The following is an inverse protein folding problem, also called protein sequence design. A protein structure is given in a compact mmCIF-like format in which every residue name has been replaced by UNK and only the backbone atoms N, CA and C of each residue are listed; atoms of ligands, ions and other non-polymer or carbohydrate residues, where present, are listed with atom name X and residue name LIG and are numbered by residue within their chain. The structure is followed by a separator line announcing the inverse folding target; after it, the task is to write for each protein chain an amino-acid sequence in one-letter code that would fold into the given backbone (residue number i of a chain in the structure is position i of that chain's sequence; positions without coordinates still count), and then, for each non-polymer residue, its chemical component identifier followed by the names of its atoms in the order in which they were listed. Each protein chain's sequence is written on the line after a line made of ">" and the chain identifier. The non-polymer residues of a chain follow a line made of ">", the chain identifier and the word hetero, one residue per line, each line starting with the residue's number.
data_IF_391263279562
#
_entry.id   IF_391263279562
#
_cell.length_a   1.000
_cell.length_b   1.000
_cell.length_c   1.000
_cell.angle_alpha   90.00
_cell.angle_beta   90.00
_cell.angle_gamma   90.00
#
_symmetry.space_group_name_H-M   'P 1'
#
loop_
_entity.id
_entity.type
_entity.pdbx_description
1 polymer ?
#
# COMPACT_ATOMS: atom_id res chain seq x y z
N UNK A 1 -3.80 -5.30 -22.08
CA UNK A 1 -2.85 -5.88 -21.63
C UNK A 1 -3.47 -6.02 -19.79
N UNK A 2 -2.83 -7.47 -19.60
CA UNK A 2 -2.99 -7.35 -18.17
C UNK A 2 -2.11 -6.75 -17.01
N UNK A 3 -2.77 -6.68 -15.67
CA UNK A 3 -2.71 -5.72 -14.59
C UNK A 3 -1.19 -6.17 -14.44
N UNK A 4 -0.01 -5.65 -13.65
CA UNK A 4 0.44 -5.73 -13.05
C UNK A 4 0.48 -5.69 -11.39
N UNK A 5 0.65 -6.41 -10.99
CA UNK A 5 0.98 -7.13 -9.46
C UNK A 5 2.54 -5.78 -8.87
N UNK A 6 1.99 -5.24 -8.03
CA UNK A 6 2.96 -4.87 -7.14
C UNK A 6 3.24 -4.93 -5.44
N UNK A 7 4.34 -5.00 -5.11
CA UNK A 7 4.25 -4.99 -3.84
C UNK A 7 4.42 -3.60 -2.53
N UNK A 8 3.71 -2.99 -2.14
CA UNK A 8 4.15 -1.92 -1.73
C UNK A 8 5.41 -1.77 -0.38
N UNK A 9 5.86 -1.25 0.15
CA UNK A 9 6.63 -0.87 1.02
C UNK A 9 6.13 -1.60 2.42
N UNK A 10 7.23 -2.51 3.04
CA UNK A 10 6.57 -2.68 4.52
C UNK A 10 6.61 -1.86 5.43
N UNK A 11 4.89 -1.56 6.01
CA UNK A 11 5.05 -0.41 6.88
C UNK A 11 5.16 -0.77 8.20
N UNK A 12 5.35 -2.24 8.34
CA UNK A 12 6.05 -2.30 10.01
C UNK A 12 7.17 -2.46 10.65
N UNK A 13 7.80 -2.49 11.44
CA UNK A 13 9.02 -2.39 11.94
C UNK A 13 9.49 -4.04 12.32
N UNK A 14 9.85 -4.67 11.22
CA UNK A 14 10.30 -5.95 11.31
C UNK A 14 11.94 -5.98 11.53
N UNK A 15 12.24 -6.92 12.31
CA UNK A 15 13.65 -6.83 12.31
C UNK A 15 14.30 -7.26 11.04
N UNK A 16 15.22 -6.77 10.78
CA UNK A 16 16.68 -6.94 9.57
C UNK A 16 16.50 -7.92 9.06
N UNK A 17 16.90 -9.52 9.86
CA UNK A 17 16.55 -10.81 9.48
C UNK A 17 15.34 -10.80 8.30
N UNK A 18 14.27 -10.44 9.19
CA UNK A 18 13.25 -11.06 8.80
C UNK A 18 12.85 -10.47 7.36
N UNK A 19 13.25 -8.95 7.48
CA UNK A 19 12.95 -7.95 6.07
C UNK A 19 14.02 -8.73 4.99
N UNK A 20 15.04 -8.82 5.08
CA UNK A 20 16.29 -9.79 4.26
C UNK A 20 15.26 -10.81 3.85
N UNK A 21 15.05 -11.75 4.58
CA UNK A 21 14.42 -13.46 4.20
C UNK A 21 12.94 -12.73 2.94
N UNK A 22 12.08 -11.49 3.64
CA UNK A 22 10.71 -11.30 3.20
C UNK A 22 11.49 -11.20 1.86
N UNK A 23 12.19 -10.03 1.58
CA UNK A 23 12.75 -9.32 0.32
C UNK A 23 13.43 -10.66 -0.74
N UNK A 24 14.08 -11.29 0.11
CA UNK A 24 15.07 -12.57 -1.02
C UNK A 24 13.77 -13.55 -1.36
N UNK A 25 12.79 -14.39 -0.95
CA UNK A 25 11.52 -14.75 -1.00
C UNK A 25 10.76 -14.14 -2.18
N UNK A 26 10.43 -13.20 -2.12
CA UNK A 26 9.83 -11.85 -2.81
C UNK A 26 10.26 -11.84 -4.14
N UNK A 27 11.75 -11.88 -4.34
CA UNK A 27 13.07 -11.46 -5.42
C UNK A 27 12.69 -12.87 -6.16
N UNK A 28 13.25 -14.16 -5.37
CA UNK A 28 13.44 -15.78 -6.21
C UNK A 28 12.08 -16.44 -6.46
N UNK A 29 11.22 -16.32 -5.88
CA UNK A 29 9.71 -16.83 -5.76
C UNK A 29 8.55 -16.40 -6.30
N UNK A 30 8.28 -14.84 -6.01
CA UNK A 30 7.00 -14.68 -5.94
C UNK A 30 6.72 -14.00 -7.71
N UNK A 31 5.75 -13.90 -8.13
CA UNK A 31 5.12 -13.84 -9.19
C UNK A 31 4.49 -12.00 -8.97
N UNK A 32 5.43 -11.17 -8.66
CA UNK A 32 5.34 -9.95 -8.52
C UNK A 32 6.26 -9.32 -9.97
N UNK A 33 5.57 -8.02 -10.24
CA UNK A 33 5.98 -7.33 -11.15
C UNK A 33 7.16 -6.04 -10.69
N UNK A 34 6.53 -5.74 -9.88
CA UNK A 34 7.34 -3.90 -9.14
C UNK A 34 6.99 -3.87 -7.57
N UNK A 35 7.95 -3.86 -6.87
CA UNK A 35 8.32 -3.88 -5.59
C UNK A 35 8.87 -2.50 -5.16
N UNK A 36 8.31 -2.10 -3.88
CA UNK A 36 8.08 -0.62 -3.30
C UNK A 36 9.07 -0.76 -2.17
N UNK A 37 10.32 -0.13 -2.02
CA UNK A 37 11.29 -0.12 -0.99
C UNK A 37 11.07 1.34 -0.07
N UNK A 38 12.12 1.17 0.83
CA UNK A 38 11.95 2.39 1.63
C UNK A 38 11.13 2.74 3.04
N UNK A 39 11.62 3.57 4.12
CA UNK A 39 10.56 3.62 5.40
C UNK A 39 9.55 4.57 5.07
N UNK A 40 8.41 4.21 4.78
CA UNK A 40 6.94 5.50 4.89
C UNK A 40 6.59 5.70 6.01
N UNK A 41 6.51 5.04 7.15
CA UNK A 41 6.16 5.32 8.13
C UNK A 41 6.49 6.13 9.37
N UNK A 42 7.85 5.36 9.88
CA UNK A 42 9.04 6.23 11.07
C UNK A 42 10.22 6.55 10.59
N UNK A 43 10.65 7.35 10.22
CA UNK A 43 12.16 7.86 10.03
C UNK A 43 13.23 6.94 11.09
N UNK A 44 12.62 7.06 12.18
CA UNK A 44 13.29 6.25 13.31
C UNK A 44 13.47 4.95 13.22
N UNK A 45 13.19 4.34 12.14
CA UNK A 45 13.26 3.01 11.76
C UNK A 45 14.19 2.72 10.58
N UNK A 46 14.46 3.82 9.86
CA UNK A 46 15.32 3.76 8.56
C UNK A 46 16.86 3.34 8.83
N UNK A 47 17.41 3.64 9.87
CA UNK A 47 18.91 3.14 10.43
C UNK A 47 18.76 1.66 10.03
N UNK A 48 18.04 1.20 11.03
CA UNK A 48 17.63 -0.78 10.93
C UNK A 48 17.42 -1.33 9.62
N UNK A 49 17.32 -0.79 8.28
CA UNK A 49 17.39 -1.22 7.53
C UNK A 49 18.27 -0.56 6.00
N UNK A 50 19.17 0.64 6.42
CA UNK A 50 19.30 1.37 5.18
C UNK A 50 20.67 0.59 5.11
N UNK A 51 21.24 -0.49 5.98
CA UNK A 51 22.82 -1.30 5.50
C UNK A 51 22.19 -2.49 4.11
N UNK A 52 21.11 -3.15 4.70
CA UNK A 52 21.06 -3.92 3.45
C UNK A 52 19.72 -3.60 2.24
N UNK A 53 19.84 -2.39 2.44
CA UNK A 53 19.18 -1.42 1.22
C UNK A 53 19.75 -2.05 0.02
N UNK A 54 20.93 -2.10 -0.47
CA UNK A 54 21.82 -1.76 -1.53
C UNK A 54 21.59 -3.53 -2.44
N UNK A 55 21.83 -4.32 -1.15
CA UNK A 55 21.67 -6.20 -1.46
C UNK A 55 20.20 -6.72 -1.89
N UNK A 56 19.51 -5.72 -0.92
CA UNK A 56 17.75 -6.41 -1.27
C UNK A 56 17.79 -5.67 -2.98
N UNK A 57 18.12 -4.19 -3.18
CA UNK A 57 17.62 -4.11 -4.31
C UNK A 57 18.23 -4.73 -5.80
N UNK A 58 19.65 -5.24 -5.38
CA UNK A 58 20.38 -5.81 -6.48
C UNK A 58 19.67 -6.99 -6.82
N UNK A 59 19.01 -7.69 -5.65
CA UNK A 59 18.50 -8.96 -5.29
C UNK A 59 17.61 -9.10 -6.32
N UNK A 60 16.33 -8.16 -5.85
CA UNK A 60 15.00 -7.93 -6.37
C UNK A 60 15.22 -7.62 -7.79
N UNK A 61 16.02 -6.72 -8.63
CA UNK A 61 16.19 -6.67 -9.60
C UNK A 61 17.33 -7.82 -10.24
N UNK A 62 17.93 -8.47 -9.83
CA UNK A 62 18.21 -9.98 -10.67
C UNK A 62 17.06 -10.78 -10.76
N UNK A 63 16.06 -10.80 -9.91
CA UNK A 63 15.01 -11.54 -10.04
C UNK A 63 13.97 -11.31 -10.65
N UNK A 64 14.25 -10.06 -11.74
CA UNK A 64 13.32 -9.50 -12.73
C UNK A 64 12.43 -8.20 -12.29
N UNK A 65 12.72 -7.81 -10.86
CA UNK A 65 11.33 -6.85 -10.43
C UNK A 65 11.69 -5.30 -10.59
N UNK A 66 11.25 -4.69 -10.96
CA UNK A 66 11.10 -3.02 -11.07
C UNK A 66 11.28 -2.88 -9.36
N UNK A 67 12.21 -1.99 -9.24
CA UNK A 67 12.12 -1.74 -7.75
C UNK A 67 11.94 0.16 -7.82
N UNK A 68 10.94 0.27 -6.93
CA UNK A 68 10.61 1.73 -6.71
C UNK A 68 11.25 2.28 -4.73
N UNK A 69 11.44 3.31 -4.73
CA UNK A 69 11.72 4.02 -3.84
C UNK A 69 11.00 4.68 -3.20
N UNK A 70 10.07 4.28 -1.91
CA UNK A 70 8.77 5.15 -1.83
C UNK A 70 9.90 6.26 -0.58
N UNK A 71 9.07 7.52 -0.47
CA UNK A 71 9.23 8.66 0.48
C UNK A 71 8.56 8.62 1.60
N UNK A 72 8.63 9.14 3.05
CA UNK A 72 7.45 8.90 4.26
C UNK A 72 6.76 10.18 3.65
N UNK A 73 5.57 9.61 4.41
CA UNK A 73 4.13 10.01 4.10
C UNK A 73 4.13 11.52 5.25
N UNK A 74 5.14 11.45 6.19
CA UNK A 74 4.97 12.81 7.48
C UNK A 74 6.42 12.79 7.88
N UNK A 75 6.92 14.55 7.29
CA UNK A 75 7.39 15.14 7.26
C UNK A 75 7.46 16.08 8.34
N UNK A 76 8.45 16.04 9.45
CA UNK A 76 8.14 16.97 10.45
C UNK A 76 9.40 17.60 11.06
N UNK A 77 10.63 16.78 11.16
CA UNK A 77 12.05 17.24 11.53
C UNK A 77 12.81 17.67 10.05
N UNK A 78 13.71 18.69 10.25
CA UNK A 78 15.03 18.89 9.35
C UNK A 78 15.74 17.77 8.82
N UNK A 79 15.49 16.98 9.79
CA UNK A 79 16.72 15.20 9.10
C UNK A 79 15.70 14.43 7.87
N UNK A 80 14.11 14.74 9.10
CA UNK A 80 13.26 13.69 7.57
C UNK A 80 12.94 14.66 6.61
N UNK A 81 13.02 15.76 6.25
CA UNK A 81 13.32 16.97 5.13
C UNK A 81 14.71 16.78 4.24
N UNK A 82 15.56 16.69 5.10
CA UNK A 82 16.58 16.66 3.93
C UNK A 82 16.19 15.16 3.75
N UNK A 83 16.37 14.08 4.20
CA UNK A 83 16.33 13.00 3.81
C UNK A 83 15.32 12.02 2.56
N UNK A 84 14.17 12.93 2.58
CA UNK A 84 13.29 13.36 1.89
C UNK A 84 13.80 13.98 0.40
N UNK A 85 14.41 14.86 0.88
CA UNK A 85 14.86 15.94 -0.05
C UNK A 85 16.39 14.80 -1.09
N UNK A 86 16.86 14.36 -0.35
CA UNK A 86 17.90 13.33 -1.04
C UNK A 86 17.26 12.59 -1.97
N UNK A 87 16.74 12.05 -1.00
CA UNK A 87 16.03 10.80 -2.29
C UNK A 87 15.17 10.98 -3.04
N UNK A 88 14.41 12.32 -2.91
CA UNK A 88 13.61 13.21 -3.93
C UNK A 88 14.72 13.34 -5.16
N UNK A 89 16.00 13.75 -4.88
CA UNK A 89 17.00 13.59 -6.04
C UNK A 89 17.21 12.51 -6.73
N UNK A 90 17.23 11.69 -6.60
CA UNK A 90 17.66 10.41 -7.53
C UNK A 90 17.06 9.93 -8.65
N UNK A 91 17.60 9.63 -9.65
CA UNK A 91 17.20 9.61 -11.01
C UNK A 91 17.15 8.15 -10.98
N UNK A 92 17.66 7.16 -10.12
CA UNK A 92 17.46 5.97 -10.41
C UNK A 92 17.88 4.77 -8.53
N UNK A 93 16.94 4.12 -8.27
CA UNK A 93 15.84 4.11 -9.06
C UNK A 93 14.62 4.89 -8.93
N UNK A 94 13.33 4.38 -9.52
CA UNK A 94 12.41 4.91 -9.78
C UNK A 94 11.93 5.88 -8.44
N UNK A 95 11.18 6.75 -7.92
CA UNK A 95 11.03 7.59 -7.30
C UNK A 95 9.24 7.14 -6.64
N UNK A 96 8.61 7.12 -5.38
CA UNK A 96 7.41 7.21 -5.19
C UNK A 96 7.21 8.15 -3.86
N UNK A 97 6.77 9.28 -4.27
CA UNK A 97 6.65 10.38 -3.25
C UNK A 97 4.95 10.27 -2.42
N UNK A 98 5.18 10.39 -1.66
CA UNK A 98 4.10 10.29 -0.52
C UNK A 98 3.88 11.68 0.59
N UNK A 99 4.56 12.62 0.11
CA UNK A 99 4.36 14.35 1.10
C UNK A 99 5.03 15.23 0.16
N UNK A 100 4.14 16.49 0.15
CA UNK A 100 4.08 17.81 -0.79
C UNK A 100 6.01 18.47 -0.33
N UNK A 101 6.65 17.76 0.54
CA UNK A 101 8.06 18.41 0.70
C UNK A 101 9.29 17.23 -0.04
N UNK A 102 8.15 15.90 -0.19
CA UNK A 102 9.29 15.31 -1.51
C UNK A 102 9.05 15.78 -2.91
N UNK A 103 7.40 16.52 -3.31
CA UNK A 103 6.93 16.69 -4.43
C UNK A 103 7.69 17.90 -4.96
N UNK A 104 7.95 19.12 -4.16
CA UNK A 104 8.39 20.02 -3.94
C UNK A 104 10.03 20.10 -4.66
N UNK A 105 10.66 19.30 -3.66
CA UNK A 105 12.08 18.65 -3.69
C UNK A 105 12.58 18.01 -5.10
N UNK A 106 11.27 17.30 -5.73
CA UNK A 106 11.30 16.44 -6.89
C UNK A 106 11.40 17.63 -8.30
N UNK A 107 10.76 18.85 -8.20
CA UNK A 107 10.88 19.70 -9.27
C UNK A 107 10.62 18.96 -10.74
N UNK A 108 9.22 18.75 -10.82
CA UNK A 108 9.09 18.46 -12.10
C UNK A 108 9.34 17.24 -12.70
N UNK A 109 10.45 16.83 -12.00
CA UNK A 109 11.18 15.55 -12.87
C UNK A 109 9.76 13.93 -12.22
N UNK A 110 10.26 13.15 -13.48
CA UNK A 110 8.82 11.67 -13.23
C UNK A 110 9.48 11.21 -12.05
N UNK A 111 8.22 11.29 -11.75
CA UNK A 111 7.92 10.51 -10.40
C UNK A 111 6.37 9.73 -9.78
N UNK A 112 6.81 8.72 -8.92
CA UNK A 112 5.38 8.03 -8.55
C UNK A 112 4.68 9.08 -7.63
N UNK A 113 2.97 8.94 -7.93
CA UNK A 113 2.85 9.54 -6.69
C UNK A 113 2.27 8.03 -5.49
N UNK A 114 2.46 8.43 -4.50
CA UNK A 114 1.63 7.10 -3.63
C UNK A 114 0.66 7.50 -2.83
N UNK A 115 -0.15 6.82 -1.95
CA UNK A 115 -1.66 7.04 -1.81
C UNK A 115 -1.53 7.93 -0.46
N UNK A 116 -0.52 8.04 0.37
CA UNK A 116 -0.73 9.19 0.98
C UNK A 116 -0.71 10.82 0.62
N UNK A 117 -0.22 11.42 -0.87
CA UNK A 117 -0.86 12.11 -1.10
C UNK A 117 -2.18 12.44 -1.32
N UNK A 118 -2.97 11.58 -1.18
CA UNK A 118 -4.66 11.93 -1.16
C UNK A 118 -5.41 12.21 -2.74
N UNK A 119 -4.58 11.90 -3.61
CA UNK A 119 -5.51 12.18 -4.80
C UNK A 119 -6.61 11.53 -4.75
N UNK A 120 -7.94 12.33 -4.37
CA UNK A 120 -9.46 12.15 -4.46
C UNK A 120 -10.09 12.41 -5.74
N UNK A 121 -9.48 13.25 -6.54
CA UNK A 121 -10.50 13.80 -7.43
C UNK A 121 -9.24 14.12 -8.68
N UNK A 122 -10.19 14.00 -10.26
CA UNK A 122 -9.42 14.61 -11.16
C UNK A 122 -8.88 15.96 -11.13
N UNK A 123 -9.14 16.86 -10.56
CA UNK A 123 -8.29 18.61 -10.51
C UNK A 123 -7.04 17.92 -10.18
N UNK A 124 -6.94 17.20 -8.95
CA UNK A 124 -5.85 16.47 -8.02
C UNK A 124 -4.91 16.48 -8.91
N UNK A 125 -5.88 15.06 -9.47
CA UNK A 125 -4.65 14.26 -10.82
C UNK A 125 -4.40 14.78 -11.45
N UNK A 126 -4.78 16.17 -12.15
CA UNK A 126 -4.40 17.18 -13.29
C UNK A 126 -3.31 17.56 -12.76
N UNK A 127 -3.72 18.01 -11.44
CA UNK A 127 -2.18 18.79 -10.89
C UNK A 127 -1.05 18.27 -10.65
N UNK A 128 -1.03 16.91 -10.13
CA UNK A 128 0.18 16.14 -9.91
C UNK A 128 0.58 15.79 -11.22
N UNK A 129 0.00 15.76 -12.31
CA UNK A 129 0.23 15.39 -13.74
C UNK A 129 1.27 16.55 -14.13
N UNK A 130 0.90 17.65 -14.01
CA UNK A 130 1.59 18.60 -14.06
C UNK A 130 2.53 18.92 -13.57
N UNK A 131 2.90 18.36 -12.40
CA UNK A 131 4.03 18.30 -11.21
C UNK A 131 4.68 17.24 -11.87
N UNK A 132 4.58 16.80 -12.89
CA UNK A 132 5.77 15.61 -13.41
C UNK A 132 5.46 13.69 -13.08
N UNK A 133 4.14 13.75 -12.12
CA UNK A 133 3.50 12.59 -12.18
C UNK A 133 3.49 11.95 -13.34
N UNK A 134 4.08 10.59 -13.41
CA UNK A 134 3.95 9.65 -14.22
C UNK A 134 2.72 8.19 -13.90
N UNK A 135 2.09 8.25 -12.39
CA UNK A 135 2.04 7.25 -11.82
C UNK A 135 1.20 7.44 -10.56
N UNK A 136 -0.09 7.27 -10.37
CA UNK A 136 -0.81 7.66 -9.15
C UNK A 136 -1.16 6.39 -8.89
N UNK A 137 -1.03 6.03 -7.18
CA UNK A 137 -1.78 5.06 -6.60
C UNK A 137 -2.71 5.97 -5.60
N UNK A 138 -4.18 5.19 -5.91
CA UNK A 138 -4.97 5.89 -5.70
C UNK A 138 -5.61 5.68 -3.74
N UNK A 139 -6.14 6.27 -3.28
CA UNK A 139 -6.75 6.44 -1.92
C UNK A 139 -7.50 5.04 -1.12
N UNK A 140 -7.26 4.33 -0.46
CA UNK A 140 -7.62 2.91 0.00
C UNK A 140 -9.19 3.25 -0.28
N UNK A 141 -9.39 3.97 0.26
CA UNK A 141 -10.58 4.21 0.77
C UNK A 141 -11.54 4.51 -0.48
N UNK A 142 -11.86 5.13 -1.85
CA UNK A 142 -12.63 5.74 -2.75
C UNK A 142 -13.13 4.22 -3.07
N UNK A 143 -14.49 4.38 -3.52
CA UNK A 143 -15.36 3.92 -4.23
C UNK A 143 -15.29 3.31 -5.41
N UNK A 144 -15.54 2.26 -6.12
CA UNK A 144 -15.34 1.79 -7.25
C UNK A 144 -15.57 2.67 -8.54
N UNK A 145 -16.65 3.59 -8.18
CA UNK A 145 -17.12 4.80 -9.35
C UNK A 145 -15.91 6.04 -9.39
N UNK A 146 -15.64 6.17 -8.09
CA UNK A 146 -14.73 7.08 -8.05
C UNK A 146 -13.16 6.92 -8.60
N UNK A 147 -13.03 5.74 -8.46
CA UNK A 147 -11.81 4.29 -9.06
C UNK A 147 -11.78 4.87 -10.59
N UNK A 148 -12.63 4.20 -10.88
CA UNK A 148 -13.45 4.61 -12.57
C UNK A 148 -13.21 5.81 -13.40
N UNK A 149 -13.66 7.10 -12.30
CA UNK A 149 -13.56 8.39 -12.66
C UNK A 149 -12.18 8.90 -12.82
N UNK A 150 -11.63 8.46 -11.95
CA UNK A 150 -10.06 8.57 -11.36
C UNK A 150 -8.92 8.48 -12.29
N UNK A 151 -9.51 7.00 -12.66
CA UNK A 151 -8.89 6.06 -13.61
C UNK A 151 -9.16 6.59 -15.62
N UNK A 152 -10.07 7.27 -15.64
CA UNK A 152 -10.77 7.65 -17.06
C UNK A 152 -9.61 9.45 -17.01
N UNK A 153 -9.65 9.51 -16.05
CA UNK A 153 -8.78 11.37 -15.68
C UNK A 153 -7.61 10.97 -16.50
N UNK A 154 -6.96 9.89 -15.07
CA UNK A 154 -5.27 9.46 -15.53
C UNK A 154 -5.04 9.21 -16.52
N UNK A 155 -5.91 8.31 -17.41
CA UNK A 155 -5.52 7.91 -18.45
C UNK A 155 -5.06 8.61 -19.70
N UNK A 156 -6.44 10.16 -19.53
CA UNK A 156 -6.50 10.83 -20.73
C UNK A 156 -4.73 11.77 -20.25
N UNK A 157 -4.42 11.75 -19.30
CA UNK A 157 -3.06 12.37 -19.57
C UNK A 157 -1.92 11.64 -19.36
N UNK A 158 -2.12 10.08 -19.80
CA UNK A 158 -1.11 9.08 -19.99
C UNK A 158 -0.51 8.49 -18.58
N UNK A 159 -1.45 8.52 -17.11
CA UNK A 159 -0.57 8.52 -16.46
C UNK A 159 -1.34 7.06 -16.42
N UNK A 160 -0.23 6.00 -15.24
CA UNK A 160 -0.64 4.88 -14.51
C UNK A 160 -1.11 4.80 -13.30
N UNK A 161 -2.26 4.02 -12.98
CA UNK A 161 -3.11 3.83 -11.95
C UNK A 161 -2.99 2.67 -11.40
N UNK A 162 -2.54 2.57 -9.73
CA UNK A 162 -2.43 2.16 -8.59
C UNK A 162 -3.55 1.99 -7.70
N UNK A 163 -3.98 0.36 -7.56
CA UNK A 163 -4.87 1.12 -6.17
C UNK A 163 -4.31 -0.58 -5.69
N UNK A 164 -5.14 -0.44 -4.10
CA UNK A 164 -4.67 -1.29 -3.05
C UNK A 164 -5.12 -2.33 -2.97
N UNK A 165 -4.92 -3.40 -3.15
CA UNK A 165 -5.86 -4.65 -3.62
C UNK A 165 -5.80 -5.74 -2.50
N UNK A 166 -4.72 -5.58 -1.55
CA UNK A 166 -4.51 -6.52 -0.41
C UNK A 166 -4.24 -6.13 0.41
N UNK A 167 -4.59 -6.69 1.76
CA UNK A 167 -3.71 -6.10 3.13
C UNK A 167 -4.50 -4.47 3.75
N UNK A 168 -3.69 -4.01 5.08
CA UNK A 168 -4.27 -3.19 5.94
C UNK A 168 -4.55 -2.19 5.32
N UNK A 169 -5.98 -1.43 5.37
CA UNK A 169 -6.07 0.14 4.67
C UNK A 169 -5.38 0.75 5.48
N UNK A 170 -4.52 1.76 5.27
CA UNK A 170 -3.88 3.08 6.30
C UNK A 170 -5.14 4.26 6.20
N UNK A 171 -5.76 4.11 7.70
CA UNK A 171 -6.76 5.14 7.74
C UNK A 171 -6.51 6.23 8.38
N UNK A 172 -5.01 6.67 8.84
CA UNK A 172 -4.75 7.64 9.33
C UNK A 172 -3.40 7.82 9.86
N UNK A 173 -2.23 9.24 9.70
CA UNK A 173 -1.00 9.63 9.71
C UNK A 173 -0.84 10.31 10.95
N UNK A 174 -0.35 9.87 11.95
CA UNK A 174 0.11 11.10 13.01
C UNK A 174 1.07 11.58 13.18
N UNK A 175 1.17 13.16 13.42
CA UNK A 175 2.28 13.21 14.18
C UNK A 175 3.17 12.73 15.12
N UNK A 176 2.45 12.43 16.57
CA UNK A 176 2.56 11.51 17.53
C UNK A 176 2.24 10.10 17.18
N UNK A 177 3.18 9.27 18.00
CA UNK A 177 2.82 7.78 17.81
C UNK A 177 2.51 7.12 18.44
N UNK A 178 1.23 6.81 18.46
CA UNK A 178 0.17 6.05 19.56
C UNK A 178 0.42 4.88 19.74
N UNK A 179 1.66 3.94 19.33
CA UNK A 179 1.82 3.23 19.59
C UNK A 179 2.96 3.08 20.92
N UNK A 180 4.20 4.26 21.10
CA UNK A 180 4.89 4.35 22.17
C UNK A 180 4.00 4.86 23.23
N UNK A 181 2.77 5.71 23.05
CA UNK A 181 1.82 6.38 23.72
C UNK A 181 1.27 5.06 24.34
N UNK A 182 0.66 4.10 23.83
CA UNK A 182 0.07 2.59 24.49
C UNK A 182 1.15 2.44 25.62
N UNK A 183 2.67 2.46 25.53
CA UNK A 183 3.73 2.29 26.59
C UNK A 183 3.74 2.99 27.39
N UNK A 184 2.77 4.32 27.25
CA UNK A 184 3.73 5.31 28.56
C UNK A 184 5.20 5.76 28.15
N UNK A 185 5.12 5.95 26.58
CA UNK A 185 6.35 6.61 26.31
C UNK A 185 5.72 7.48 25.17
N UNK A 186 6.51 8.41 24.55
CA UNK A 186 7.18 9.55 23.63
C UNK A 186 7.40 9.07 22.72
N UNK A 187 7.60 9.53 21.27
CA UNK A 187 7.89 9.76 19.97
C UNK A 187 9.28 9.48 19.87
N UNK A 188 9.71 10.51 20.81
CA UNK A 188 11.64 10.92 21.02
C UNK A 188 12.45 9.25 21.80
N UNK A 189 11.05 9.11 22.49
CA UNK A 189 11.87 7.82 23.76
C UNK A 189 11.22 6.73 23.29
N UNK A 190 10.76 6.07 22.11
CA UNK A 190 9.98 4.99 22.15
C UNK A 190 10.57 3.55 22.27
N UNK A 191 11.87 3.56 22.49
CA UNK A 191 12.67 2.45 22.50
C UNK A 191 12.30 1.60 21.58
N UNK A 192 11.48 1.66 20.02
CA UNK A 192 11.03 1.05 19.43
C UNK A 192 9.70 -0.04 19.76
N UNK A 193 9.31 0.04 20.41
CA UNK A 193 8.13 -1.18 21.10
C UNK A 193 7.49 -1.40 20.23
N UNK A 194 7.20 -0.78 18.88
CA UNK A 194 6.29 -1.28 17.87
C UNK A 194 7.08 -2.49 17.08
N UNK A 195 8.19 -2.70 17.42
CA UNK A 195 8.71 -4.12 17.05
C UNK A 195 8.23 -5.20 17.67
N UNK A 196 7.49 -5.80 18.88
CA UNK A 196 7.24 -6.74 19.37
C UNK A 196 5.64 -6.51 18.87
N UNK A 197 5.19 -5.96 18.00
CA UNK A 197 3.67 -6.11 17.22
C UNK A 197 3.73 -6.16 15.64
N UNK A 198 4.42 -7.22 15.02
CA UNK A 198 5.15 -7.08 13.85
C UNK A 198 3.74 -7.03 12.92
N UNK A 199 2.12 -7.13 13.08
CA UNK A 199 0.92 -6.82 12.39
C UNK A 199 0.61 -5.84 13.15
N UNK A 200 1.06 -4.52 13.54
CA UNK A 200 0.42 -3.73 14.31
C UNK A 200 -0.12 -4.00 15.84
N UNK A 201 0.03 -3.15 16.46
CA UNK A 201 -0.51 -3.74 18.14
C UNK A 201 -2.57 -3.45 17.51
N UNK A 202 -3.22 -4.50 18.31
CA UNK A 202 -4.85 -4.38 18.56
C UNK A 202 -5.19 -2.89 18.87
N UNK A 203 -6.52 -2.23 18.72
CA UNK A 203 -6.81 -1.65 19.57
C UNK A 203 -8.02 -1.84 20.12
N UNK A 204 -8.67 -2.08 20.81
CA UNK A 204 -10.00 -2.98 21.52
C UNK A 204 -11.14 -1.59 21.15
N UNK A 205 -12.22 -2.47 21.53
CA UNK A 205 -13.62 -1.68 22.64
C UNK A 205 -13.73 -1.72 24.14
N UNK A 206 -14.44 -1.18 24.27
CA UNK A 206 -14.42 -1.33 26.14
C UNK A 206 -14.83 -2.50 26.14
N UNK A 207 -15.58 -3.26 25.39
CA UNK A 207 -16.60 -4.79 25.47
C UNK A 207 -15.09 -5.43 25.02
N UNK A 208 -13.75 -5.49 24.30
CA UNK A 208 -12.49 -6.33 23.85
C UNK A 208 -13.18 -6.54 22.80
N UNK A 209 -13.89 -6.31 21.95
CA UNK A 209 -13.34 -6.01 20.48
C UNK A 209 -12.42 -5.51 19.68
N UNK A 210 -12.40 -6.14 18.83
CA UNK A 210 -10.60 -5.87 18.06
C UNK A 210 -11.48 -4.51 16.69
N UNK A 211 -11.09 -3.33 16.95
CA UNK A 211 -11.42 -2.44 16.13
C UNK A 211 -10.80 -1.90 14.64
N UNK A 212 -8.98 -1.44 15.41
CA UNK A 212 -8.04 -0.82 14.29
C UNK A 212 -7.38 -1.80 14.72
N UNK A 213 -6.11 -1.01 14.24
CA UNK A 213 -4.54 -1.88 14.49
C UNK A 213 -3.64 -0.55 14.98
N UNK A 214 -2.95 -0.42 15.10
CA UNK A 214 -2.04 1.29 15.63
C UNK A 214 -0.43 0.26 15.41
N UNK A 215 -0.12 1.18 14.26
CA UNK A 215 1.11 0.84 13.91
C UNK A 215 2.56 2.07 13.69
N UNK A 216 3.36 2.34 14.81
CA UNK A 216 3.55 3.22 14.99
C UNK A 216 2.84 4.67 15.26
N UNK A 217 2.94 5.77 13.89
CA UNK A 217 2.19 6.47 13.89
C UNK A 217 1.16 6.01 12.84
N UNK A 218 0.62 5.22 12.14
CA UNK A 218 -0.12 4.50 11.58
C UNK A 218 -1.34 4.20 12.45
N UNK A 219 -2.55 4.70 11.77
CA UNK A 219 -3.73 3.74 12.39
C UNK A 219 -4.44 3.20 10.90
N UNK A 220 -4.37 1.44 11.08
CA UNK A 220 -4.86 0.98 9.99
C UNK A 220 -6.28 0.00 10.40
N UNK A 221 -6.63 -0.33 9.62
CA UNK A 221 -8.08 -1.72 9.78
C UNK A 221 -7.51 -2.38 10.47
N UNK A 222 -8.66 -3.09 11.36
CA UNK A 222 -8.44 -4.51 11.12
C UNK A 222 -8.26 -5.80 10.73
N UNK A 223 -9.25 -5.67 9.79
CA UNK A 223 -9.14 -6.62 8.81
C UNK A 223 -8.39 -6.39 7.58
N UNK A 224 -8.29 -7.57 6.59
CA UNK A 224 -7.52 -7.16 5.24
C UNK A 224 -8.43 -6.51 4.58
N UNK A 225 -8.01 -5.53 4.02
CA UNK A 225 -8.85 -5.39 2.04
C UNK A 225 -8.72 -6.37 1.89
N UNK A 226 -9.47 -6.56 0.63
CA UNK A 226 -9.35 -7.59 -0.42
C UNK A 226 -10.10 -7.94 -1.55
N UNK A 227 -9.95 -7.30 -2.62
CA UNK A 227 -10.47 -7.05 -3.52
C UNK A 227 -10.09 -8.28 -4.71
N UNK A 228 -9.65 -9.51 -4.20
CA UNK A 228 -9.19 -10.21 -5.42
C UNK A 228 -10.16 -10.73 -6.34
N UNK A 229 -11.52 -10.11 -5.70
CA UNK A 229 -12.65 -10.84 -6.33
C UNK A 229 -12.83 -9.42 -7.83
N UNK A 230 -12.69 -8.44 -7.03
CA UNK A 230 -12.91 -6.87 -8.21
C UNK A 230 -11.72 -6.87 -9.13
N UNK A 231 -10.64 -7.61 -8.72
CA UNK A 231 -9.23 -7.19 -9.62
C UNK A 231 -9.75 -7.23 -11.49
N UNK A 232 -10.76 -7.70 -11.70
CA UNK A 232 -11.10 -7.81 -13.30
C UNK A 232 -11.88 -6.76 -13.36
N UNK A 233 -12.57 -5.94 -12.64
CA UNK A 233 -13.72 -4.81 -12.78
C UNK A 233 -12.86 -3.98 -12.44
N UNK A 234 -11.65 -3.60 -11.94
CA UNK A 234 -10.38 -2.43 -11.46
C UNK A 234 -9.71 -2.65 -12.97
N UNK A 235 -9.17 -3.67 -13.67
CA UNK A 235 -8.60 -3.77 -14.22
C UNK A 235 -8.98 -2.94 -15.97
N UNK A 236 -10.87 -3.33 -15.80
CA UNK A 236 -11.55 -2.96 -16.66
C UNK A 236 -12.25 -1.67 -16.78
N UNK A 237 -11.75 -0.55 -15.31
CA UNK A 237 -12.30 0.56 -15.16
C UNK A 237 -10.95 1.37 -16.04
N UNK A 238 -9.30 0.45 -15.99
CA UNK A 238 -8.21 1.08 -16.47
C UNK A 238 -7.59 1.12 -15.86
N UNK A 239 -7.53 0.80 -14.20
CA UNK A 239 -6.51 0.54 -13.16
C UNK A 239 -5.37 -0.68 -13.82
N UNK A 240 -4.15 -0.03 -14.22
CA UNK A 240 -3.20 -0.78 -14.87
C UNK A 240 -2.47 -1.29 -13.57
N UNK A 241 -2.16 -1.12 -11.89
CA UNK A 241 -1.19 -1.87 -11.14
C UNK A 241 -2.28 -2.19 -10.01
N UNK A 242 -1.99 -3.63 -8.86
CA UNK A 242 -2.83 -4.13 -8.21
C UNK A 242 -1.59 -4.26 -7.29
N UNK A 243 -2.05 -3.62 -6.13
CA UNK A 243 -1.09 -3.23 -4.85
C UNK A 243 -1.49 -4.31 -3.90
N UNK A 244 -0.14 -4.77 -3.72
CA UNK A 244 -0.55 -5.82 -2.62
C UNK A 244 0.89 -4.97 -1.05
N UNK A 245 0.25 -4.98 -0.29
CA UNK A 245 0.89 -4.55 0.98
C UNK A 245 1.03 -5.68 1.83
N UNK A 246 2.15 -5.25 2.02
CA UNK A 246 3.23 -6.71 3.36
C UNK A 246 2.57 -7.21 4.65
N UNK A 247 1.91 -7.95 4.66
CA UNK A 247 1.73 -8.40 6.20
C UNK A 247 2.32 -9.44 6.45
N UNK A 248 2.05 -9.91 8.02
CA UNK A 248 3.34 -11.00 8.47
C UNK A 248 2.24 -12.26 8.29
N UNK A 249 2.00 -12.97 6.87
CA UNK A 249 1.77 -13.97 6.27
C UNK A 249 2.64 -14.55 5.16
N UNK A 250 2.00 -15.30 4.42
CA UNK A 250 3.31 -15.92 3.23
C UNK A 250 2.89 -15.13 2.21
N UNK A 251 3.35 -13.54 1.82
CA UNK A 251 3.22 -12.77 0.64
C UNK A 251 3.12 -13.33 -0.66
N UNK A 252 4.36 -14.33 -0.68
CA UNK A 252 4.84 -15.36 -1.87
C UNK A 252 3.38 -15.95 -2.59
N UNK A 253 2.41 -16.96 -1.43
CA UNK A 253 1.57 -17.59 -1.79
C UNK A 253 0.46 -16.76 -1.90
N UNK A 254 0.15 -15.46 -1.07
CA UNK A 254 -0.86 -14.31 -1.86
C UNK A 254 -0.89 -13.69 -3.16
N UNK A 255 0.72 -13.39 -3.56
CA UNK A 255 0.96 -12.78 -5.03
C UNK A 255 0.82 -14.07 -6.38
N UNK A 256 0.76 -15.28 -5.81
CA UNK A 256 0.38 -16.25 -6.44
C UNK A 256 -0.68 -16.14 -6.77
N UNK A 257 -1.52 -16.22 -5.80
CA UNK A 257 -3.43 -16.43 -6.11
C UNK A 257 -3.80 -15.34 -6.40
N UNK A 258 -3.53 -14.16 -6.66
CA UNK A 258 -3.62 -13.05 -6.99
C UNK A 258 -3.42 -12.69 -8.85
N UNK A 259 -2.11 -13.45 -8.63
CA UNK A 259 -1.59 -13.76 -10.24
C UNK A 259 -2.58 -15.27 -11.36
N UNK A 260 -2.70 -15.81 -9.91
CA UNK A 260 -3.47 -16.81 -10.51
C UNK A 260 -5.24 -16.55 -10.95
N UNK A 261 -5.66 -15.51 -9.88
CA UNK A 261 -6.94 -15.24 -9.94
C UNK A 261 -7.06 -14.15 -11.98
N UNK A 262 -6.09 -13.55 -11.72
CA UNK A 262 -5.89 -12.37 -12.57
C UNK A 262 -5.24 -13.21 -14.52
N UNK A 263 -4.38 -14.21 -13.92
CA UNK A 263 -4.29 -15.41 -15.02
C UNK A 263 -5.69 -16.65 -15.88
N UNK A 264 -6.95 -16.10 -14.92
CA UNK A 264 -7.74 -17.22 -14.58
C UNK A 264 -7.78 -18.77 -14.61
N UNK A 265 -6.77 -19.30 -14.34
CA UNK A 265 -5.33 -20.25 -14.24
C UNK A 265 -6.58 -21.00 -12.54
N UNK A 266 -7.46 -19.79 -12.33
CA UNK A 266 -7.95 -20.50 -10.59
C UNK A 266 -9.26 -19.78 -10.30
N UNK A 267 -9.90 -20.25 -10.11
CA UNK A 267 -11.75 -19.41 -10.11
C UNK A 267 -11.61 -18.56 -8.87
N UNK A 268 -12.31 -17.27 -9.04
CA UNK A 268 -12.01 -16.62 -8.12
C UNK A 268 -12.61 -17.30 -6.50
N UNK A 269 -13.41 -17.48 -6.62
CA UNK A 269 -14.16 -18.49 -5.60
C UNK A 269 -12.87 -19.25 -4.91
N UNK A 270 -12.01 -20.41 -5.49
CA UNK A 270 -11.07 -21.08 -5.19
C UNK A 270 -10.16 -20.24 -4.68
N UNK A 271 -9.19 -19.17 -5.02
CA UNK A 271 -8.74 -18.19 -5.11
C UNK A 271 -8.81 -17.43 -3.39
N UNK A 272 -10.63 -16.74 -3.61
CA UNK A 272 -10.79 -16.39 -2.22
C UNK A 272 -10.16 -17.55 -0.69
N UNK A 273 -10.89 -18.69 -1.02
CA UNK A 273 -11.07 -19.71 -0.09
C UNK A 273 -9.84 -19.62 0.35
N UNK A 274 -8.52 -19.87 -0.38
CA UNK A 274 -7.52 -20.20 -0.23
C UNK A 274 -6.48 -19.22 0.27
N UNK A 275 -7.07 -17.91 -0.05
CA UNK A 275 -6.29 -16.94 0.55
C UNK A 275 -7.13 -16.62 2.13
N UNK A 276 -8.27 -17.20 2.32
CA UNK A 276 -8.62 -17.02 3.74
C UNK A 276 -7.82 -17.89 4.57
N UNK A 277 -7.82 -18.76 3.58
CA UNK A 277 -6.68 -20.24 4.92
C UNK A 277 -5.50 -19.53 5.11
N UNK A 278 -5.18 -18.82 3.99
CA UNK A 278 -3.56 -18.46 4.03
C UNK A 278 -3.22 -17.29 5.48
N UNK A 279 -4.68 -16.94 5.53
CA UNK A 279 -4.85 -15.14 6.25
C UNK A 279 -5.39 -16.11 7.44
N UNK A 280 -5.63 -17.07 7.94
CA UNK A 280 -6.55 -17.77 9.35
C UNK A 280 -7.12 -16.95 9.82
N UNK A 281 -7.41 -16.42 11.03
CA UNK A 281 -8.76 -15.58 11.65
C UNK A 281 -8.86 -14.18 10.96
N UNK A 282 -7.74 -13.47 10.08
CA UNK A 282 -7.79 -12.40 10.49
C UNK A 282 -9.19 -12.05 9.19
N UNK A 283 -9.66 -11.10 9.25
CA UNK A 283 -11.45 -10.93 8.66
C UNK A 283 -10.93 -9.98 7.31
N UNK A 284 -11.78 -10.57 6.07
CA UNK A 284 -11.48 -9.72 4.81
C UNK A 284 -12.26 -8.28 5.06
N UNK A 285 -12.43 -6.95 4.26
CA UNK A 285 -13.04 -6.49 3.98
C UNK A 285 -13.17 -5.76 2.44
N UNK A 286 -14.41 -5.13 1.96
CA UNK A 286 -14.29 -4.48 0.73
C UNK A 286 -15.56 -3.29 0.57
N UNK A 287 -15.55 -3.19 2.00
CA UNK A 287 -16.27 -2.00 1.66
C UNK A 287 -16.59 -0.74 1.27
N UNK A 288 -14.87 -0.17 1.51
CA UNK A 288 -14.77 1.21 0.80
C UNK A 288 -14.71 1.05 -0.56
N UNK A 289 -14.87 -0.09 -1.19
CA UNK A 289 -14.85 -0.49 -3.06
C UNK A 289 -16.68 -0.24 -3.06
N UNK A 290 -17.27 -0.45 -2.28
CA UNK A 290 -18.55 -0.26 -2.51
C UNK A 290 -19.09 0.74 -1.54
N UNK A 291 -18.38 1.44 -1.29
CA UNK A 291 -18.84 2.82 -1.40
C UNK A 291 -20.45 2.51 0.37
N UNK A 292 -19.30 1.85 1.14
CA UNK A 292 -20.56 1.30 2.30
C UNK A 292 -19.02 1.85 3.41
N UNK A 293 -19.24 1.34 4.87
CA UNK A 293 -18.49 1.27 6.01
C UNK A 293 -17.04 0.19 5.70
N UNK A 294 -15.93 1.00 5.93
CA UNK A 294 -14.58 0.02 5.05
C UNK A 294 -14.43 -1.43 5.86
N UNK A 295 -15.07 -1.79 6.94
CA UNK A 295 -14.68 -2.77 7.69
C UNK A 295 -16.21 -4.10 6.86
N UNK A 296 -16.95 -3.84 6.41
CA UNK A 296 -17.88 -4.91 5.92
C UNK A 296 -16.99 -5.38 4.82
N UNK A 297 -17.58 -6.76 4.67
CA UNK A 297 -17.58 -7.62 3.11
C UNK A 297 -18.75 -7.73 2.78
N UNK A 298 -18.51 -7.33 1.40
CA UNK A 298 -19.67 -7.29 0.55
C UNK A 298 -19.77 -8.72 -0.57
N UNK A 299 -20.90 -9.28 0.08
CA UNK A 299 -20.95 -10.87 -0.91
C UNK A 299 -20.92 -9.97 -2.32
N UNK A 300 -20.55 -10.83 -3.58
CA UNK A 300 -20.04 -11.05 -4.97
C UNK A 300 -21.53 -10.57 -4.89
N UNK A 301 -23.11 -11.53 -5.14
CA UNK A 301 -24.56 -11.30 -5.07
C UNK A 301 -24.87 -9.55 -4.97
N UNK A 302 -24.50 -8.63 -3.83
CA UNK A 302 -24.66 -7.50 -3.69
C UNK A 302 -24.54 -6.29 -4.60
N UNK A 303 -23.55 -6.74 -5.52
CA UNK A 303 -22.63 -5.74 -6.37
C UNK A 303 -23.80 -5.74 -7.73
N UNK A 304 -24.82 -5.80 -8.23
CA UNK A 304 -25.78 -5.84 -9.47
C UNK A 304 -26.36 -4.62 -8.85
N UNK A 305 -26.78 -4.68 -7.81
CA UNK A 305 -28.16 -3.73 -7.68
C UNK A 305 -27.88 -2.34 -7.27
N UNK A 306 -26.28 -1.86 -6.45
CA UNK A 306 -25.99 -0.52 -6.30
C UNK A 306 -25.34 0.09 -7.55
N UNK A 307 -24.54 -0.27 -8.46
CA UNK A 307 -24.09 -0.23 -9.39
C UNK A 307 -24.47 0.19 -10.50
N UNK A 308 -26.23 -0.62 -10.78
CA UNK A 308 -27.00 -0.13 -11.92
C UNK A 308 -27.88 1.11 -11.23
N UNK A 309 -27.63 1.72 -10.18
CA UNK A 309 -28.53 2.38 -8.95
C UNK A 309 -27.73 4.02 -9.56
N UNK A 310 -26.62 3.85 -9.72
CA UNK A 310 -25.73 4.94 -9.84
C UNK A 310 -25.16 5.54 -11.07
N UNK A 311 -25.85 4.86 -12.32
CA UNK A 311 -25.66 4.80 -14.13
C UNK A 311 -27.30 5.46 -14.65
N UNK A 312 -28.29 5.42 -13.57
CA UNK A 312 -29.50 6.19 -13.44
C UNK A 312 -29.12 7.52 -13.23
#
# INVERSE_FOLDING_TARGET
>A
MTAKLTLGPIAYHWSAEMRRDFYARIADEAPIDEVYLGEVICSKRAPFHEPDLTGIIERLQRGGKQVIISTLAEVMLKRERKATEDLAAMDSPEIEINNAAGLYARGGRPHRIGPFMNAYNEATIAWLASQGATHICLPTELPAGAIAIASEAARALGLAVEVQVFGRASLAVSARCYHARAHNRTKDNCQFVCEDDPDGMALRTRDDSPILRVNGIQTQSESYVDLLPEAEALTDCGVTHLRLMPQAVDMVAVAGLFRAGLDKTLSVAEAEARLSDLCGEVAFSNGFYYGTAGYRRMAANARNAEFEALRT
#
